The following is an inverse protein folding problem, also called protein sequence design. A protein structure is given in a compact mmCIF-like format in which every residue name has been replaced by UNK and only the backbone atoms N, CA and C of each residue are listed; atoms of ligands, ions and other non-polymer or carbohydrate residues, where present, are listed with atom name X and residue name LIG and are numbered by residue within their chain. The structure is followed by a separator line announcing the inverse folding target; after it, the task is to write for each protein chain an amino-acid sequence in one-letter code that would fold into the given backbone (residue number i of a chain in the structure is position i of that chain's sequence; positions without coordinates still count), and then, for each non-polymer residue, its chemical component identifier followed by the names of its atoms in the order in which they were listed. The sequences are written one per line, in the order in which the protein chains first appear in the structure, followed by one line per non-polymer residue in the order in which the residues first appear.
data_IF_426326594686
#
_entry.id   IF_426326594686
#
_cell.length_a   1.000
_cell.length_b   1.000
_cell.length_c   1.000
_cell.angle_alpha   90.00
_cell.angle_beta   90.00
_cell.angle_gamma   90.00
#
_symmetry.space_group_name_H-M   'P 1'
#
loop_
_entity.id
_entity.type
_entity.pdbx_description
1 polymer ?
#
# COMPACT_ATOMS: atom_id res chain seq x y z
N UNK A 1 5.76 14.80 23.53
CA UNK A 1 5.26 14.26 21.35
C UNK A 1 4.57 12.69 22.30
N UNK A 2 3.62 12.12 21.91
CA UNK A 2 2.99 10.95 22.26
C UNK A 2 4.09 9.88 22.17
N UNK A 3 4.32 8.94 22.77
CA UNK A 3 4.63 7.50 22.96
C UNK A 3 4.54 6.49 22.09
N UNK A 4 3.57 6.75 21.75
CA UNK A 4 2.45 5.81 20.67
C UNK A 4 1.65 6.19 19.62
N UNK A 5 1.87 6.27 18.13
CA UNK A 5 1.09 6.16 17.66
C UNK A 5 0.36 5.08 16.41
N UNK A 6 -1.39 5.36 16.91
CA UNK A 6 -1.47 4.35 15.45
C UNK A 6 -2.03 5.11 14.42
N UNK A 7 -2.10 4.55 12.93
CA UNK A 7 -2.32 5.31 12.00
C UNK A 7 -3.48 4.48 11.21
N UNK A 8 -4.20 4.94 10.27
CA UNK A 8 -4.41 3.78 8.78
C UNK A 8 -4.76 4.99 7.54
N UNK A 9 -4.81 4.80 6.75
CA UNK A 9 -4.71 5.38 5.20
C UNK A 9 -5.45 4.47 4.05
N UNK A 10 -6.22 4.96 3.45
CA UNK A 10 -7.08 4.44 2.49
C UNK A 10 -6.45 5.23 1.07
N UNK A 11 -6.50 4.25 -0.10
CA UNK A 11 -6.28 5.15 -1.22
C UNK A 11 -6.97 4.42 -2.26
N UNK A 12 -7.37 4.97 -3.10
CA UNK A 12 -7.76 4.52 -4.17
C UNK A 12 -7.64 5.34 -5.89
N UNK A 13 -6.94 4.38 -6.58
CA UNK A 13 -6.55 5.12 -8.19
C UNK A 13 -7.02 3.95 -8.81
N UNK A 14 -7.48 5.10 -10.20
CA UNK A 14 -8.19 4.56 -11.12
C UNK A 14 -6.95 4.67 -12.61
N UNK A 15 -6.74 3.62 -13.24
CA UNK A 15 -5.74 3.33 -14.12
C UNK A 15 -6.50 3.28 -15.51
N UNK A 16 -6.24 3.99 -17.09
CA UNK A 16 -7.18 3.98 -18.01
C UNK A 16 -5.49 3.79 -18.66
N UNK A 17 -5.57 3.04 -19.76
CA UNK A 17 -4.06 2.47 -20.84
C UNK A 17 -5.18 2.85 -22.27
N UNK A 18 -4.48 4.14 -22.38
CA UNK A 18 -5.21 4.24 -24.23
C UNK A 18 -4.51 3.86 -25.16
N UNK A 19 -3.72 2.00 -25.08
CA UNK A 19 -2.98 1.22 -25.96
C UNK A 19 -3.62 0.07 -25.83
N UNK A 20 -3.35 -0.46 -26.94
CA UNK A 20 -3.82 -1.99 -26.85
C UNK A 20 -2.73 -2.72 -26.09
N UNK A 21 -3.59 -3.81 -25.09
CA UNK A 21 -2.54 -4.54 -24.54
C UNK A 21 -1.66 -5.73 -25.38
N UNK A 22 -0.48 -5.35 -25.48
CA UNK A 22 0.08 -5.94 -26.41
C UNK A 22 0.06 -7.41 -26.52
N UNK A 23 -0.72 -8.30 -25.97
CA UNK A 23 -0.95 -10.23 -25.41
C UNK A 23 -2.52 -10.57 -25.50
N UNK A 24 -3.40 -9.31 -25.48
CA UNK A 24 -5.10 -9.38 -25.86
C UNK A 24 -5.34 -8.17 -26.51
N UNK A 25 -5.07 -7.53 -27.15
CA UNK A 25 -5.40 -6.43 -28.13
C UNK A 25 -6.33 -6.03 -27.65
N UNK A 26 -6.44 -5.24 -26.02
CA UNK A 26 -8.24 -4.90 -25.65
C UNK A 26 -7.65 -3.59 -24.77
N UNK A 27 -8.06 -2.35 -24.65
CA UNK A 27 -7.71 -1.55 -23.85
C UNK A 27 -7.69 -1.97 -22.39
N UNK A 28 -6.63 -1.57 -21.62
CA UNK A 28 -6.54 -1.85 -20.27
C UNK A 28 -7.35 -1.52 -19.68
N UNK A 29 -7.67 -1.10 -18.23
CA UNK A 29 -8.27 -0.12 -17.42
C UNK A 29 -8.38 -1.30 -15.98
N UNK A 30 -7.77 -0.62 -15.30
CA UNK A 30 -7.44 -1.12 -13.89
C UNK A 30 -7.86 -0.17 -12.50
N UNK A 31 -8.18 -0.79 -11.40
CA UNK A 31 -9.13 0.06 -10.46
C UNK A 31 -8.19 -0.54 -9.18
N UNK A 32 -7.41 -0.09 -8.61
CA UNK A 32 -6.83 -0.35 -7.26
C UNK A 32 -7.67 0.43 -6.04
N UNK A 33 -7.82 -0.33 -4.89
CA UNK A 33 -7.97 0.18 -3.69
C UNK A 33 -6.81 -0.65 -2.32
N UNK A 34 -6.35 0.34 -1.70
CA UNK A 34 -5.39 0.20 -0.20
C UNK A 34 -5.91 0.60 0.58
N UNK A 35 -5.59 -0.70 1.24
CA UNK A 35 -5.92 0.13 3.02
C UNK A 35 -4.84 -0.39 3.79
N UNK A 36 -4.24 1.04 4.62
CA UNK A 36 -2.96 0.62 5.13
C UNK A 36 -3.27 0.77 6.91
N UNK A 37 -2.80 0.27 7.46
CA UNK A 37 -3.16 0.46 8.89
C UNK A 37 -1.69 -0.05 9.61
N UNK A 38 -1.31 0.77 10.50
CA UNK A 38 -0.01 0.73 11.29
C UNK A 38 0.42 0.92 13.10
N UNK A 39 1.06 0.78 13.87
CA UNK A 39 1.39 1.26 15.44
C UNK A 39 2.83 1.40 15.35
N UNK A 40 3.16 2.85 15.99
CA UNK A 40 4.08 3.22 15.82
C UNK A 40 4.58 3.64 17.19
N UNK A 41 5.85 2.73 17.76
CA UNK A 41 6.20 2.42 18.83
C UNK A 41 7.48 3.30 19.28
N UNK A 42 7.72 4.53 19.79
CA UNK A 42 8.59 5.46 20.39
C UNK A 42 9.93 4.73 21.30
N UNK A 43 10.91 3.56 20.72
CA UNK A 43 11.61 3.09 22.04
C UNK A 43 12.48 4.29 22.87
N UNK A 44 13.36 5.44 21.92
CA UNK A 44 13.95 6.65 22.52
C UNK A 44 12.83 7.74 21.43
N UNK A 45 13.33 9.23 21.43
CA UNK A 45 12.95 10.32 21.05
C UNK A 45 13.31 10.09 19.41
N UNK A 46 14.99 9.26 19.05
CA UNK A 46 15.37 9.01 17.73
C UNK A 46 14.97 8.18 17.28
N UNK A 47 14.40 7.05 17.89
CA UNK A 47 14.10 5.68 17.41
C UNK A 47 12.66 5.11 17.90
N UNK A 48 12.25 4.95 16.55
CA UNK A 48 10.49 4.39 16.60
C UNK A 48 10.73 2.93 15.42
N UNK A 49 10.38 1.97 16.40
CA UNK A 49 9.02 0.64 15.29
C UNK A 49 7.93 0.64 14.81
N UNK A 50 7.50 0.69 13.69
CA UNK A 50 6.10 0.48 13.56
C UNK A 50 5.96 -0.97 13.02
N UNK A 51 5.04 -1.68 13.63
CA UNK A 51 4.74 -2.74 12.99
C UNK A 51 3.59 -1.81 11.82
N UNK A 52 3.06 -2.65 10.73
CA UNK A 52 1.85 -2.15 9.59
C UNK A 52 1.67 -3.65 8.85
N UNK A 53 0.90 -3.31 8.18
CA UNK A 53 -0.61 -4.11 7.26
C UNK A 53 -0.49 -2.97 6.40
N UNK A 54 -0.75 -3.97 4.75
CA UNK A 54 -1.20 -3.30 4.16
C UNK A 54 -1.64 -4.10 3.19
N UNK A 55 -3.22 -4.09 3.12
CA UNK A 55 -3.83 -4.81 1.96
C UNK A 55 -4.32 -4.24 0.54
N UNK A 56 -3.71 -4.57 -0.23
CA UNK A 56 -4.33 -4.18 -1.80
C UNK A 56 -5.28 -4.80 -2.56
N UNK A 57 -6.18 -4.59 -3.19
CA UNK A 57 -7.04 -4.91 -4.24
C UNK A 57 -7.02 -4.09 -5.40
N UNK A 58 -6.44 -5.07 -6.34
CA UNK A 58 -6.56 -4.18 -7.83
C UNK A 58 -7.70 -5.07 -8.88
N UNK A 59 -8.71 -4.35 -8.74
CA UNK A 59 -9.18 -4.79 -10.42
C UNK A 59 -9.28 -4.61 -11.79
N UNK A 60 -9.00 -5.12 -12.31
CA UNK A 60 -8.65 -5.05 -13.97
C UNK A 60 -9.36 -5.45 -15.12
N UNK A 61 -9.91 -5.32 -15.88
CA UNK A 61 -10.00 -6.19 -17.41
C UNK A 61 -9.84 -7.00 -18.05
N UNK A 62 -8.55 -7.25 -17.61
CA UNK A 62 -7.44 -8.68 -17.86
C UNK A 62 -7.18 -9.25 -16.14
N UNK A 63 -7.85 -10.75 -16.45
CA UNK A 63 -7.35 -11.88 -15.29
C UNK A 63 -6.31 -11.75 -14.87
N UNK A 64 -5.35 -11.94 -15.87
CA UNK A 64 -4.23 -11.52 -15.15
C UNK A 64 -3.39 -10.36 -14.60
N UNK A 65 -3.90 -9.67 -14.57
CA UNK A 65 -3.51 -8.17 -13.89
C UNK A 65 -4.75 -7.71 -12.77
N UNK A 66 -5.55 -8.91 -12.24
CA UNK A 66 -6.39 -8.94 -11.16
C UNK A 66 -5.60 -9.60 -10.18
N UNK A 67 -5.31 -9.39 -8.75
CA UNK A 67 -4.85 -9.34 -7.66
C UNK A 67 -5.43 -9.09 -6.12
N UNK A 68 -4.78 -9.54 -5.25
CA UNK A 68 -5.32 -9.50 -4.26
C UNK A 68 -3.87 -9.39 -2.94
N UNK A 69 -3.43 -8.70 -2.27
CA UNK A 69 -2.50 -8.51 -1.80
C UNK A 69 -1.65 -7.88 -0.12
N UNK A 70 -1.70 -9.16 0.42
CA UNK A 70 -1.45 -8.71 1.96
C UNK A 70 -0.24 -8.14 2.25
N UNK A 71 0.28 -7.63 2.79
CA UNK A 71 1.55 -7.41 3.05
C UNK A 71 1.91 -7.07 4.36
N UNK A 72 2.70 -7.77 5.38
CA UNK A 72 3.08 -7.23 6.73
C UNK A 72 4.09 -7.31 6.62
N UNK A 73 4.54 -5.86 7.81
CA UNK A 73 6.08 -5.41 7.67
C UNK A 73 6.07 -4.75 8.71
N UNK A 74 7.59 -4.41 9.48
CA UNK A 74 7.85 -3.89 10.69
C UNK A 74 8.63 -2.67 10.23
N UNK A 75 8.80 -1.61 10.11
CA UNK A 75 9.87 -0.30 9.78
C UNK A 75 10.49 -0.10 11.05
N UNK A 76 11.51 0.05 10.64
CA UNK A 76 12.61 0.54 12.04
C UNK A 76 13.30 2.14 11.15
N UNK A 77 12.86 3.31 12.33
CA UNK A 77 13.09 4.50 12.16
C UNK A 77 14.33 5.41 12.92
N UNK A 78 15.64 5.91 12.60
CA UNK A 78 16.28 5.84 13.27
C UNK A 78 16.28 7.60 12.78
N UNK A 79 16.18 8.63 13.41
CA UNK A 79 16.69 9.81 13.58
C UNK A 79 17.94 10.38 14.03
N UNK A 80 18.52 10.80 13.35
CA UNK A 80 20.04 11.80 13.39
C UNK A 80 20.26 13.06 14.30
N UNK A 81 19.07 13.61 14.46
CA UNK A 81 19.17 15.23 14.39
C UNK A 81 19.45 15.30 16.37
#
# INVERSE_FOLDING_TARGET
MPNQMLFASVSFERRIYDTLDSMFLVERSDRQSDVKAGYSYFVTKAFSITPQYTFTRNGSSQSLYQYQRSVYGIVARYDFR
#
